data_IF_401957760002
#
_entry.id   IF_401957760002
#
_cell.length_a   1.000
_cell.length_b   1.000
_cell.length_c   1.000
_cell.angle_alpha   90.00
_cell.angle_beta   90.00
_cell.angle_gamma   90.00
#
_symmetry.space_group_name_H-M   'P 1'
#
loop_
_entity.id
_entity.type
_entity.pdbx_description
1 polymer ?
#
# COMPACT_ATOMS: atom_id res chain seq x y z
N UNK A 1 -8.04 -15.75 -12.65
CA UNK A 1 -7.21 -14.51 -13.00
C UNK A 1 -6.49 -14.13 -11.30
N UNK A 2 -5.64 -15.20 -10.97
CA UNK A 2 -4.71 -14.54 -9.71
C UNK A 2 -4.57 -13.52 -9.73
N UNK A 3 -4.68 -12.81 -8.82
CA UNK A 3 -3.93 -11.39 -7.81
C UNK A 3 -2.36 -11.67 -7.82
N UNK A 4 -2.11 -12.57 -7.42
CA UNK A 4 -0.67 -12.96 -6.30
C UNK A 4 -0.08 -13.14 -8.14
N UNK A 5 -0.18 -13.20 -9.46
CA UNK A 5 0.95 -12.68 -10.45
C UNK A 5 0.90 -11.32 -10.69
N UNK A 6 0.50 -10.46 -9.42
CA UNK A 6 0.17 -8.74 -10.41
C UNK A 6 1.14 -8.28 -8.75
N UNK A 7 1.09 -8.99 -7.63
CA UNK A 7 1.75 -8.59 -6.34
C UNK A 7 3.11 -8.15 -6.69
N UNK A 8 2.95 -6.76 -6.40
CA UNK A 8 4.42 -6.24 -6.23
C UNK A 8 4.91 -6.02 -4.68
N UNK A 9 6.49 -6.12 -5.01
CA UNK A 9 7.09 -6.54 -3.35
C UNK A 9 6.68 -5.42 -2.87
N UNK A 10 6.29 -6.06 -1.22
CA UNK A 10 5.55 -4.67 -0.69
C UNK A 10 6.67 -3.77 0.17
N UNK A 11 5.83 -2.47 -0.27
CA UNK A 11 6.55 -0.97 0.52
C UNK A 11 6.11 -0.79 1.38
N UNK A 12 7.42 -0.55 2.16
CA UNK A 12 7.53 0.43 3.84
C UNK A 12 7.38 1.60 3.61
N UNK A 13 6.56 2.37 3.79
CA UNK A 13 6.72 3.49 4.11
C UNK A 13 6.52 4.14 5.30
N UNK A 14 7.16 6.15 5.94
CA UNK A 14 7.52 5.79 7.08
C UNK A 14 6.19 6.90 7.36
N UNK A 15 5.41 6.89 8.38
CA UNK A 15 4.13 7.66 8.72
C UNK A 15 4.60 8.35 10.12
N UNK A 16 3.99 9.67 9.94
CA UNK A 16 3.96 10.13 11.23
C UNK A 16 3.84 9.19 12.87
N UNK A 17 2.43 8.09 12.58
CA UNK A 17 2.37 7.39 13.48
C UNK A 17 3.08 6.27 13.67
N UNK A 18 4.58 5.55 12.87
CA UNK A 18 4.94 4.59 12.90
C UNK A 18 5.57 4.32 11.29
N UNK A 19 5.90 2.64 11.02
CA UNK A 19 6.18 2.74 9.44
C UNK A 19 4.74 1.26 9.35
N UNK A 20 4.87 1.60 8.06
CA UNK A 20 3.40 1.11 7.49
C UNK A 20 3.77 0.46 6.21
N UNK A 21 3.52 -0.86 6.24
CA UNK A 21 3.88 -1.99 5.40
C UNK A 21 2.84 -2.20 4.10
N UNK A 22 2.81 -1.64 3.11
CA UNK A 22 1.86 -1.89 1.78
C UNK A 22 2.34 -2.72 1.02
N UNK A 23 1.07 -3.36 0.64
CA UNK A 23 1.00 -4.67 -0.12
C UNK A 23 0.23 -4.07 -1.61
N UNK A 24 0.98 -3.32 -2.32
CA UNK A 24 0.65 -3.19 -3.43
C UNK A 24 0.08 -4.11 -4.90
N UNK A 25 -0.77 -3.91 -5.51
CA UNK A 25 -1.06 -4.95 -6.53
C UNK A 25 -1.56 -3.80 -7.96
N UNK A 26 -0.33 -4.01 -8.48
CA UNK A 26 -0.26 -3.73 -9.64
C UNK A 26 -0.88 -1.78 -10.53
N UNK A 27 0.00 -1.69 -11.30
CA UNK A 27 -0.11 -0.26 -11.57
C UNK A 27 -1.55 0.25 -12.37
N UNK A 28 -2.33 -0.90 -12.11
CA UNK A 28 -4.04 -1.10 -12.81
C UNK A 28 -5.08 -1.09 -11.48
N UNK A 29 -4.78 -1.65 -10.55
CA UNK A 29 -5.76 -2.07 -9.50
C UNK A 29 -5.75 -1.61 -7.95
N UNK A 30 -5.06 0.02 -8.09
CA UNK A 30 -4.79 1.00 -6.70
C UNK A 30 -5.60 0.89 -5.17
N UNK A 31 -7.35 0.25 -5.77
CA UNK A 31 -8.16 -0.22 -5.51
C UNK A 31 -8.26 -1.19 -4.24
N UNK A 32 -7.02 -2.42 -4.39
CA UNK A 32 -6.63 -3.42 -3.61
C UNK A 32 -5.42 -3.21 -2.98
N UNK A 33 -4.95 -1.96 -2.86
CA UNK A 33 -3.47 -1.58 -1.80
C UNK A 33 -4.16 -1.43 -0.67
N UNK A 34 -3.74 -2.74 0.29
CA UNK A 34 -3.90 -2.80 1.24
C UNK A 34 -2.98 -2.51 2.65
N UNK A 35 -2.87 -2.25 3.71
CA UNK A 35 -1.59 -2.27 4.59
C UNK A 35 -1.66 -3.69 5.32
N UNK A 36 -0.54 -4.28 5.33
CA UNK A 36 -0.38 -5.60 5.78
C UNK A 36 0.64 -5.53 6.99
N UNK A 37 1.23 -4.45 7.39
CA UNK A 37 1.69 -3.88 8.59
C UNK A 37 1.68 -2.10 8.65
N UNK A 38 0.82 -2.45 10.48
CA UNK A 38 0.55 -1.09 10.69
C UNK A 38 1.08 -0.86 11.92
N UNK A 39 1.27 0.38 12.67
CA UNK A 39 1.42 0.56 14.24
C UNK A 39 -0.06 0.53 14.79
N UNK A 40 0.00 0.23 15.84
CA UNK A 40 -1.22 -0.28 17.01
C UNK A 40 -2.26 0.96 16.71
N UNK A 41 -0.84 2.44 17.02
CA UNK A 41 -2.10 3.63 17.08
C UNK A 41 -2.47 3.64 15.83
N UNK A 42 -2.74 3.31 15.12
CA UNK A 42 -2.89 3.83 13.43
C UNK A 42 -4.19 3.13 13.17
N UNK A 43 -5.15 3.45 12.50
CA UNK A 43 -6.16 2.88 12.29
C UNK A 43 -6.13 2.07 11.06
N UNK A 44 -6.88 1.03 10.49
CA UNK A 44 -6.77 -0.24 9.41
C UNK A 44 -6.68 1.28 7.96
N UNK A 45 -8.02 1.68 7.97
CA UNK A 45 -8.77 2.82 7.25
C UNK A 45 -7.61 3.77 6.89
N UNK A 46 -6.93 4.44 7.96
CA UNK A 46 -5.87 5.55 7.60
C UNK A 46 -4.32 5.31 7.21
N UNK A 47 -4.01 3.29 7.18
CA UNK A 47 -3.01 2.63 6.68
C UNK A 47 -3.25 2.54 5.35
N UNK A 48 -4.07 1.73 4.84
CA UNK A 48 -4.77 1.53 3.64
C UNK A 48 -4.72 3.08 2.70
N UNK A 49 -5.20 4.22 3.59
CA UNK A 49 -5.42 5.45 2.77
C UNK A 49 -3.66 5.94 2.26
N UNK A 50 -2.89 5.68 3.29
CA UNK A 50 -1.22 5.80 2.78
C UNK A 50 -0.86 4.87 1.54
N UNK A 51 -1.39 3.55 2.01
CA UNK A 51 -1.09 2.62 0.45
C UNK A 51 -1.26 2.73 -0.60
N UNK A 52 -2.52 3.34 -0.77
CA UNK A 52 -3.21 3.74 -2.45
C UNK A 52 -2.67 5.02 -2.24
N UNK A 53 -2.49 5.70 -1.33
CA UNK A 53 -1.39 7.32 -1.75
C UNK A 53 -0.47 6.89 -2.64
N UNK A 54 0.73 5.82 -1.69
CA UNK A 54 1.63 5.51 -2.56
C UNK A 54 1.59 4.65 -3.86
N UNK A 55 0.90 3.41 -4.03
CA UNK A 55 0.31 3.03 -5.11
C UNK A 55 0.27 4.49 -6.14
N UNK A 56 -0.62 5.02 -6.33
CA UNK A 56 -0.76 6.23 -6.57
C UNK A 56 -0.08 7.04 -7.62
N UNK A 57 1.95 7.08 -6.82
CA UNK A 57 2.82 7.55 -6.74
C UNK A 57 3.72 6.51 -7.69
N UNK A 58 3.87 5.30 -7.43
CA UNK A 58 4.26 4.35 -7.84
C UNK A 58 3.70 4.39 -9.78
N UNK A 59 2.86 4.75 -9.75
CA UNK A 59 1.54 4.34 -11.28
C UNK A 59 2.16 5.51 -11.89
N UNK A 60 2.69 6.76 -10.97
CA UNK A 60 3.20 7.98 -11.85
C UNK A 60 4.24 8.41 -12.54
N UNK A 61 5.21 7.25 -11.82
CA UNK A 61 6.67 7.44 -11.41
C UNK A 61 6.96 6.19 -13.02
N UNK A 62 6.51 6.43 -14.21
CA UNK A 62 6.62 6.00 -15.66
C UNK A 62 7.51 7.29 -16.35
#
# INVERSE_FOLDING_TARGET
MDPKNYETTPVKISSPAGPVTCQLYTKKLVVWDRAIDRPAKMSVAEADSLCKAEGQKEKNVK
#
